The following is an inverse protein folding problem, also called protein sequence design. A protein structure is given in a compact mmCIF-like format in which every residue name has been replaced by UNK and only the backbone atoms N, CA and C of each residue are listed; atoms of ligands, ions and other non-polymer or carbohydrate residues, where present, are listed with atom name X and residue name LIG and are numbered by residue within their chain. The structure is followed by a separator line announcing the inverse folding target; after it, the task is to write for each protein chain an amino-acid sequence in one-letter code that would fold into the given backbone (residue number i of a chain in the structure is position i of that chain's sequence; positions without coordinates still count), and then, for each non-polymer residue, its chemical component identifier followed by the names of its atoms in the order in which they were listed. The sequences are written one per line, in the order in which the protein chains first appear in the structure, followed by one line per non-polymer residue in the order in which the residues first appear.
data_IF_126487035889
#
_entry.id   IF_126487035889
#
_cell.length_a   1.000
_cell.length_b   1.000
_cell.length_c   1.000
_cell.angle_alpha   90.00
_cell.angle_beta   90.00
_cell.angle_gamma   90.00
#
_symmetry.space_group_name_H-M   'P 1'
#
loop_
_entity.id
_entity.type
_entity.pdbx_description
1 polymer ?
#
# COMPACT_ATOMS: atom_id res chain seq x y z
N UNK A 1 13.62 0.80 3.28
CA UNK A 1 12.87 1.09 4.83
C UNK A 1 12.68 2.14 5.50
N UNK A 2 13.88 2.95 5.64
CA UNK A 2 13.81 3.69 6.15
C UNK A 2 13.30 5.24 5.80
N UNK A 3 12.10 5.47 6.59
CA UNK A 3 11.13 6.60 6.47
C UNK A 3 9.69 5.99 6.72
N UNK A 4 9.36 4.76 5.97
CA UNK A 4 7.79 4.09 6.57
C UNK A 4 7.52 4.53 7.83
N UNK A 5 8.50 3.45 8.55
CA UNK A 5 8.41 3.33 10.00
C UNK A 5 8.18 4.77 10.71
N UNK A 6 8.83 5.87 10.14
CA UNK A 6 8.62 7.26 11.12
C UNK A 6 7.22 7.67 10.94
N UNK A 7 6.71 7.21 9.98
CA UNK A 7 5.28 7.90 9.25
C UNK A 7 4.22 7.08 10.44
N UNK A 8 4.25 6.65 10.82
CA UNK A 8 3.71 5.38 11.43
C UNK A 8 3.63 5.44 12.55
N UNK A 9 4.74 6.16 13.55
CA UNK A 9 5.02 5.90 14.95
C UNK A 9 3.84 6.09 15.83
N UNK A 10 3.00 7.36 15.63
CA UNK A 10 2.02 7.99 16.42
C UNK A 10 0.87 8.03 16.11
N UNK A 11 0.34 6.76 15.07
CA UNK A 11 -0.97 6.46 14.83
C UNK A 11 -1.01 5.42 15.25
N UNK A 12 -2.51 5.15 16.01
CA UNK A 12 -3.06 4.01 16.48
C UNK A 12 -4.04 3.31 15.42
N UNK A 13 -4.44 4.00 14.10
CA UNK A 13 -5.59 2.78 13.32
C UNK A 13 -4.66 3.14 11.76
N UNK A 14 -3.89 1.96 11.65
CA UNK A 14 -3.25 1.70 10.19
C UNK A 14 -3.86 0.43 9.55
N UNK A 15 -4.43 1.19 8.09
CA UNK A 15 -5.19 0.11 7.18
C UNK A 15 -4.09 -0.18 6.12
N UNK A 16 -3.75 -1.46 6.04
CA UNK A 16 -2.21 -2.07 5.44
C UNK A 16 -3.16 -2.77 3.93
N UNK A 17 -3.26 -2.07 2.71
CA UNK A 17 -3.85 -2.87 1.60
C UNK A 17 -2.83 -3.86 1.37
N UNK A 18 -2.87 -5.34 0.82
CA UNK A 18 -2.57 -6.51 0.73
C UNK A 18 -1.37 -6.35 1.52
N UNK A 19 -1.53 -6.40 3.00
CA UNK A 19 -0.79 -6.56 4.21
C UNK A 19 0.31 -8.34 3.81
N UNK A 20 -0.45 -8.70 3.16
CA UNK A 20 -0.56 -10.45 3.74
C UNK A 20 -1.18 -11.13 4.86
N UNK A 21 -0.33 -11.74 5.37
CA UNK A 21 -0.66 -12.23 6.86
C UNK A 21 0.01 -11.03 7.69
N UNK A 22 0.38 -10.41 7.74
CA UNK A 22 0.60 -8.77 8.68
C UNK A 22 2.46 -8.75 8.65
N UNK A 23 2.75 -8.88 7.56
CA UNK A 23 4.28 -8.99 7.40
C UNK A 23 4.76 -7.57 7.82
N UNK A 24 4.48 -6.35 7.18
CA UNK A 24 4.92 -5.26 7.67
C UNK A 24 4.90 -4.85 9.18
N UNK A 25 3.58 -5.24 9.97
CA UNK A 25 3.33 -5.50 11.12
C UNK A 25 4.09 -5.96 11.73
N UNK A 26 4.90 -6.97 11.44
CA UNK A 26 5.71 -7.54 12.23
C UNK A 26 7.38 -7.44 11.72
N UNK A 27 7.68 -6.62 10.98
CA UNK A 27 8.77 -6.28 9.78
C UNK A 27 8.89 -4.67 10.49
N UNK A 28 8.17 -3.92 11.13
CA UNK A 28 8.47 -2.50 11.70
C UNK A 28 8.77 -2.65 13.30
N UNK A 29 8.10 -3.82 14.19
CA UNK A 29 8.11 -3.81 15.74
C UNK A 29 9.69 -3.78 16.13
N UNK A 30 11.15 -4.22 15.24
CA UNK A 30 12.11 -4.09 15.46
C UNK A 30 13.20 -2.36 15.66
N UNK A 31 11.91 -1.73 15.08
CA UNK A 31 11.80 0.19 14.99
C UNK A 31 11.15 0.89 15.11
N UNK A 32 9.56 0.20 15.51
CA UNK A 32 8.55 1.29 16.56
C UNK A 32 8.08 0.39 17.57
N UNK A 33 8.19 1.39 18.46
CA UNK A 33 7.17 1.14 19.69
C UNK A 33 5.95 1.02 19.80
N UNK A 34 5.21 0.32 19.40
CA UNK A 34 3.50 0.03 19.12
C UNK A 34 2.82 0.61 20.53
N UNK A 35 1.98 1.25 20.31
CA UNK A 35 1.10 1.50 21.32
C UNK A 35 0.36 1.21 21.81
N UNK A 36 -0.01 0.80 23.07
CA UNK A 36 -1.12 -1.00 23.76
C UNK A 36 -2.50 -0.27 22.53
N UNK A 37 -3.01 0.43 22.17
CA UNK A 37 -4.07 0.78 21.46
C UNK A 37 -4.33 0.59 19.96
N UNK A 38 -3.05 0.30 19.78
CA UNK A 38 -2.83 0.07 18.21
C UNK A 38 -4.08 -0.57 16.99
N UNK A 39 -4.51 -0.49 16.41
CA UNK A 39 -5.21 -1.18 15.38
C UNK A 39 -4.73 -1.12 14.12
N UNK A 40 -3.87 -2.17 13.96
CA UNK A 40 -3.28 -2.73 12.31
C UNK A 40 -4.41 -3.70 11.68
N UNK A 41 -4.98 -3.09 10.84
CA UNK A 41 -6.09 -3.69 10.09
C UNK A 41 -5.48 -4.23 8.41
N UNK A 42 -4.96 -5.60 8.25
CA UNK A 42 -4.60 -6.08 6.70
C UNK A 42 -5.88 -5.91 6.39
N UNK A 43 -5.49 -5.65 4.81
CA UNK A 43 -7.06 -6.13 3.90
C UNK A 43 -6.50 -6.72 2.63
N UNK A 44 -6.44 -7.81 2.50
CA UNK A 44 -6.21 -8.66 1.29
C UNK A 44 -7.41 -9.97 0.90
N UNK A 45 -7.22 -10.63 0.15
CA UNK A 45 -7.85 -11.29 -0.49
C UNK A 45 -8.68 -12.71 1.07
N UNK A 46 -9.66 -12.85 0.66
CA UNK A 46 -10.14 -13.76 1.47
C UNK A 46 -9.60 -15.13 2.18
N UNK A 47 -9.11 -15.56 1.44
CA UNK A 47 -8.13 -16.59 1.72
C UNK A 47 -7.12 -16.48 2.37
N UNK A 48 -6.43 -14.99 2.40
CA UNK A 48 -5.03 -14.36 3.07
C UNK A 48 -5.23 -14.00 4.68
N UNK A 49 -6.70 -13.17 4.64
CA UNK A 49 -7.29 -12.65 5.69
C UNK A 49 -7.07 -13.77 6.63
N UNK A 50 -8.22 -14.97 6.15
CA UNK A 50 -8.15 -15.87 7.15
C UNK A 50 -6.91 -16.71 7.59
N UNK A 51 -6.17 -16.76 6.91
CA UNK A 51 -4.83 -17.17 7.53
C UNK A 51 -4.24 -16.47 8.43
N UNK A 52 -4.15 -14.86 7.99
CA UNK A 52 -3.85 -13.62 8.81
C UNK A 52 -4.47 -14.11 9.81
N UNK A 53 -5.81 -13.99 10.62
CA UNK A 53 -6.57 -14.13 11.47
C UNK A 53 -5.70 -15.59 12.63
N UNK A 54 -5.62 -16.30 12.01
CA UNK A 54 -5.17 -17.64 12.38
C UNK A 54 -3.58 -17.25 12.87
N UNK A 55 -2.85 -16.69 11.93
CA UNK A 55 -1.75 -16.55 12.29
C UNK A 55 -1.43 -15.54 13.46
N UNK A 56 -2.10 -14.54 13.11
CA UNK A 56 -2.29 -13.27 14.75
C UNK A 56 -2.80 -14.12 15.74
N UNK A 57 -3.87 -14.93 16.06
CA UNK A 57 -4.15 -15.90 17.18
C UNK A 57 -3.02 -16.52 17.77
N UNK A 58 -2.05 -17.02 17.25
CA UNK A 58 -1.04 -17.65 17.38
C UNK A 58 0.33 -17.47 17.77
N UNK A 59 0.10 -16.00 17.47
CA UNK A 59 0.90 -15.37 17.68
C UNK A 59 0.73 -14.40 18.94
N UNK A 60 -0.43 -14.29 19.11
CA UNK A 60 -0.97 -13.51 20.65
C UNK A 60 -0.81 -11.93 20.21
N UNK A 61 -1.44 -11.93 18.81
CA UNK A 61 -1.36 -10.31 18.43
C UNK A 61 -3.04 -9.85 17.58
N UNK A 62 -3.56 -10.46 17.92
CA UNK A 62 -4.84 -10.74 17.52
C UNK A 62 -5.76 -9.13 17.70
N UNK A 63 -5.24 -8.91 18.88
CA UNK A 63 -6.18 -7.27 19.73
C UNK A 63 -5.57 -6.61 18.49
N UNK A 64 -4.31 -6.38 18.49
CA UNK A 64 -3.57 -5.33 17.72
C UNK A 64 -3.94 -6.03 16.11
N UNK A 65 -3.59 -6.87 15.70
CA UNK A 65 -3.06 -6.88 14.01
C UNK A 65 -4.50 -8.04 13.40
N UNK A 66 -5.21 -7.20 13.11
CA UNK A 66 -6.64 -7.14 12.34
C UNK A 66 -7.02 -7.87 10.81
N UNK A 67 -7.53 -8.26 10.39
CA UNK A 67 -7.72 -9.08 9.28
C UNK A 67 -9.18 -8.86 8.27
N UNK A 68 -8.93 -7.94 7.17
CA UNK A 68 -10.46 -8.28 6.67
C UNK A 68 -10.45 -8.42 4.89
N UNK A 69 -11.42 -8.67 4.48
CA UNK A 69 -11.61 -8.86 2.90
C UNK A 69 -12.15 -7.86 1.87
N UNK A 70 -12.56 -7.02 3.06
CA UNK A 70 -13.32 -5.33 2.43
C UNK A 70 -12.59 -3.84 2.36
N UNK A 71 -12.45 -3.64 1.57
CA UNK A 71 -11.38 -2.34 1.53
C UNK A 71 -12.45 -1.36 2.17
N UNK A 72 -13.90 -1.40 2.04
CA UNK A 72 -14.60 -0.18 2.86
C UNK A 72 -14.44 -0.09 4.56
N UNK A 73 -13.86 -1.20 4.95
CA UNK A 73 -13.27 -1.47 6.40
C UNK A 73 -12.09 -0.57 6.42
N UNK A 74 -11.68 0.06 5.64
CA UNK A 74 -10.20 1.05 5.57
C UNK A 74 -10.58 2.14 5.90
N UNK A 75 -12.32 2.78 6.06
CA UNK A 75 -12.60 3.68 6.13
C UNK A 75 -12.43 4.43 7.60
N UNK A 76 -11.87 5.57 7.70
CA UNK A 76 -11.61 6.12 9.11
C UNK A 76 -10.04 5.72 9.75
N UNK A 77 -9.71 4.94 8.89
CA UNK A 77 -7.84 4.71 9.30
C UNK A 77 -7.19 6.14 9.21
N UNK A 78 -6.11 6.19 10.03
CA UNK A 78 -5.29 7.00 10.25
C UNK A 78 -4.00 7.40 9.21
N UNK A 79 -3.68 6.07 9.26
CA UNK A 79 -2.74 6.06 8.01
C UNK A 79 -3.34 4.52 6.97
N UNK A 80 -3.42 4.86 6.01
CA UNK A 80 -4.01 4.00 4.82
C UNK A 80 -1.94 3.77 4.10
N UNK A 81 -1.56 2.63 4.44
CA UNK A 81 -0.49 1.98 4.07
C UNK A 81 -0.85 0.73 2.86
N UNK A 82 -0.16 0.69 1.82
CA UNK A 82 0.54 -0.06 0.57
C UNK A 82 1.83 -0.24 0.11
N UNK A 83 1.63 -1.41 0.14
CA UNK A 83 3.29 -1.88 -0.43
C UNK A 83 3.59 -2.95 -1.49
N UNK A 84 3.65 -2.82 -2.75
CA UNK A 84 3.28 -4.03 -3.68
C UNK A 84 2.09 -4.27 -4.14
N UNK A 85 0.71 -3.57 -3.70
CA UNK A 85 -0.08 -4.10 -3.68
C UNK A 85 -1.25 -2.99 -4.80
N UNK A 86 -1.23 -1.84 -4.89
CA UNK A 86 -2.16 -0.89 -5.76
C UNK A 86 -1.84 -1.86 -7.12
N UNK A 87 -0.95 -1.68 -7.75
CA UNK A 87 -0.88 -2.49 -9.03
C UNK A 87 -1.95 -3.67 -9.37
N UNK A 88 -2.40 -4.91 -8.52
CA UNK A 88 -2.96 -5.32 -9.07
C UNK A 88 -4.42 -5.04 -8.64
N UNK A 89 -5.17 -4.12 -8.02
CA UNK A 89 -6.52 -3.79 -7.46
C UNK A 89 -6.88 -3.05 -8.75
N UNK A 90 -8.54 -3.32 -8.76
CA UNK A 90 -9.34 -2.87 -9.92
C UNK A 90 -9.39 -1.29 -10.03
N UNK A 91 -9.32 -0.72 -8.66
CA UNK A 91 -9.66 0.36 -8.43
C UNK A 91 -8.07 1.38 -7.94
N UNK A 92 -8.26 2.48 -9.02
CA UNK A 92 -6.86 3.73 -8.62
C UNK A 92 -7.00 4.06 -7.25
N UNK A 93 -6.04 4.34 -6.41
CA UNK A 93 -5.96 5.11 -5.39
C UNK A 93 -6.47 6.62 -5.06
N UNK A 94 -6.97 7.28 -6.13
CA UNK A 94 -7.77 7.96 -6.35
C UNK A 94 -9.43 7.54 -5.84
N UNK A 95 -9.56 6.39 -6.16
CA UNK A 95 -11.23 5.76 -6.69
C UNK A 95 -11.35 5.28 -5.22
N UNK A 96 -10.34 4.84 -4.34
CA UNK A 96 -10.46 4.00 -3.28
C UNK A 96 -10.39 5.61 -2.34
N UNK A 97 -10.07 6.34 -2.30
CA UNK A 97 -10.20 7.45 -1.39
C UNK A 97 -11.38 8.38 -1.69
N UNK A 98 -11.79 8.35 -2.90
CA UNK A 98 -13.17 9.03 -2.79
C UNK A 98 -14.28 8.31 -2.10
N UNK A 99 -14.08 6.77 -2.08
CA UNK A 99 -15.22 5.99 -1.30
C UNK A 99 -14.83 6.01 0.27
N UNK A 100 -14.61 6.89 0.77
CA UNK A 100 -14.19 6.82 2.43
C UNK A 100 -14.58 8.17 2.61
N UNK A 101 -15.52 7.43 3.74
CA UNK A 101 -16.36 8.71 4.51
C UNK A 101 -15.63 9.34 5.35
N UNK A 102 -14.35 9.24 5.91
CA UNK A 102 -13.33 10.11 6.92
C UNK A 102 -12.22 9.61 6.26
N UNK A 103 -11.39 10.22 5.42
CA UNK A 103 -10.13 9.84 4.77
C UNK A 103 -9.02 9.90 5.59
N UNK A 104 -8.14 9.10 5.35
CA UNK A 104 -6.82 9.18 6.25
C UNK A 104 -5.99 10.11 6.45
N UNK A 105 -5.21 10.13 7.06
CA UNK A 105 -4.52 11.66 7.55
C UNK A 105 -2.95 11.30 7.17
N UNK A 106 -2.74 10.31 6.87
CA UNK A 106 -1.59 10.45 5.92
C UNK A 106 -1.78 8.71 4.84
N UNK A 107 -1.26 9.12 4.01
CA UNK A 107 -1.18 7.93 3.01
C UNK A 107 0.47 7.17 2.58
N UNK A 108 1.05 6.28 2.76
CA UNK A 108 2.10 5.73 2.71
C UNK A 108 2.33 4.69 1.42
N UNK A 109 2.75 4.79 0.36
CA UNK A 109 2.68 3.85 -0.31
C UNK A 109 3.94 3.51 -1.06
N UNK A 110 4.27 2.59 -0.79
CA UNK A 110 5.78 1.97 -1.27
C UNK A 110 6.03 0.55 -2.51
N UNK A 111 7.00 0.37 -3.26
CA UNK A 111 6.72 -0.93 -3.85
C UNK A 111 5.75 -0.96 -4.95
N UNK A 112 5.61 0.47 -5.30
CA UNK A 112 4.26 0.53 -6.70
C UNK A 112 5.30 1.01 -8.30
N UNK A 113 5.32 0.13 -9.10
CA UNK A 113 5.43 0.61 -10.22
C UNK A 113 4.92 2.28 -11.15
N UNK A 114 5.88 3.08 -11.38
CA UNK A 114 5.55 4.43 -11.73
C UNK A 114 6.56 4.65 -12.38
N UNK A 115 5.75 4.95 -13.86
CA UNK A 115 6.32 5.40 -15.00
C UNK A 115 6.75 6.79 -14.73
N UNK A 116 7.61 7.43 -15.93
CA UNK A 116 7.42 8.93 -15.28
C UNK A 116 6.69 9.44 -16.44
N UNK A 117 6.34 8.98 -17.69
CA UNK A 117 5.77 9.87 -18.58
C UNK A 117 4.14 8.65 -19.33
N UNK A 118 3.83 7.52 -18.69
CA UNK A 118 2.76 6.55 -19.28
C UNK A 118 2.21 5.88 -18.12
N UNK A 119 0.62 5.90 -18.03
CA UNK A 119 -0.18 5.10 -17.26
C UNK A 119 -0.06 3.64 -18.65
N UNK A 120 -0.41 2.83 -18.09
CA UNK A 120 -0.58 1.80 -18.61
C UNK A 120 -1.11 0.32 -18.29
N UNK A 121 -1.47 -1.03 -19.22
CA UNK A 121 -1.69 -2.21 -18.27
C UNK A 121 -0.70 -3.21 -18.59
N UNK A 122 -0.23 -3.80 -17.90
CA UNK A 122 0.40 -4.99 -18.60
C UNK A 122 0.08 -6.40 -17.76
N UNK A 123 1.01 -7.48 -17.85
CA UNK A 123 0.57 -8.69 -17.43
C UNK A 123 1.62 -9.14 -16.87
N UNK A 124 1.48 -9.40 -15.42
CA UNK A 124 2.20 -9.77 -14.16
C UNK A 124 2.67 -11.62 -14.17
N UNK A 125 3.59 -12.23 -14.24
CA UNK A 125 3.47 -13.32 -13.67
C UNK A 125 3.65 -14.04 -12.12
N UNK A 126 2.43 -14.30 -11.53
CA UNK A 126 3.14 -14.53 -10.79
C UNK A 126 3.02 -16.29 -9.82
N UNK A 127 3.75 -16.82 -11.23
CA UNK A 127 4.54 -18.74 -10.96
C UNK A 127 3.43 -19.23 -12.25
N UNK A 128 2.35 -19.65 -11.38
CA UNK A 128 1.23 -20.58 -12.08
C UNK A 128 -0.01 -19.69 -13.14
N UNK A 129 -0.14 -18.41 -13.10
CA UNK A 129 -0.78 -17.67 -13.44
C UNK A 129 -0.51 -16.35 -13.72
N UNK A 130 -1.36 -15.89 -14.82
CA UNK A 130 -0.83 -14.03 -15.20
C UNK A 130 -1.93 -13.18 -14.47
N UNK A 131 -1.72 -12.13 -14.06
CA UNK A 131 -2.76 -10.92 -13.76
C UNK A 131 -2.18 -9.87 -14.14
N UNK A 132 -3.17 -9.08 -14.69
CA UNK A 132 -3.89 -7.43 -14.93
C UNK A 132 -2.61 -7.11 -13.47
N UNK A 133 -1.64 -6.06 -14.13
CA UNK A 133 -0.57 -4.62 -13.44
C UNK A 133 -0.98 -3.78 -14.10
N UNK A 134 -0.88 -2.97 -13.22
CA UNK A 134 -1.36 -1.02 -13.33
C UNK A 134 0.64 -0.32 -13.30
N UNK A 135 0.36 0.11 -13.95
CA UNK A 135 1.37 1.10 -14.05
C UNK A 135 1.05 2.71 -14.15
N UNK A 136 1.42 3.45 -13.47
CA UNK A 136 0.62 5.14 -13.20
C UNK A 136 2.02 5.44 -13.82
N UNK A 137 1.63 6.88 -14.61
CA UNK A 137 2.32 7.86 -14.52
C UNK A 137 2.37 8.82 -13.60
N UNK A 138 3.25 9.06 -13.22
CA UNK A 138 4.35 9.76 -12.39
C UNK A 138 3.14 11.11 -11.57
N UNK A 139 2.95 12.34 -13.02
CA UNK A 139 2.40 13.94 -12.19
C UNK A 139 1.09 13.41 -12.71
N UNK A 140 0.59 12.40 -13.08
CA UNK A 140 -0.57 12.41 -13.17
C UNK A 140 -1.51 12.00 -11.88
N UNK A 141 -0.70 10.77 -11.35
CA UNK A 141 -0.42 9.90 -10.41
C UNK A 141 -0.83 10.86 -8.93
N UNK A 142 0.32 11.55 -8.70
CA UNK A 142 0.81 12.85 -7.77
C UNK A 142 -0.85 13.45 -7.65
N UNK A 143 -1.15 14.08 -9.03
CA UNK A 143 -2.02 15.25 -8.99
C UNK A 143 -3.74 14.49 -8.70
N UNK A 144 -3.76 13.37 -9.14
CA UNK A 144 -4.97 12.70 -8.89
C UNK A 144 -4.92 12.34 -7.23
N UNK A 145 -4.02 12.07 -6.67
CA UNK A 145 -4.27 12.05 -4.81
C UNK A 145 -4.09 13.62 -4.34
N UNK A 146 -3.22 14.68 -4.72
CA UNK A 146 -3.81 16.19 -4.23
C UNK A 146 -5.19 16.58 -4.67
N UNK A 147 -5.62 16.08 -5.76
CA UNK A 147 -7.26 16.59 -5.96
C UNK A 147 -8.26 15.77 -4.98
N UNK A 148 -7.72 14.85 -4.22
CA UNK A 148 -8.09 14.31 -2.97
C UNK A 148 -8.40 15.00 -1.59
N UNK A 149 -7.38 15.98 -1.95
CA UNK A 149 -7.20 17.07 -0.31
C UNK A 149 -5.60 16.44 0.15
N UNK A 150 -4.98 16.09 -0.46
CA UNK A 150 -3.66 15.80 -0.39
C UNK A 150 -2.06 16.61 -0.19
N UNK A 151 -1.12 16.49 0.04
CA UNK A 151 0.12 17.37 -0.31
C UNK A 151 0.83 16.33 0.09
N UNK A 152 1.84 15.98 -1.07
CA UNK A 152 2.83 15.33 -1.15
C UNK A 152 3.99 15.61 -0.26
N UNK A 153 4.65 15.05 0.91
CA UNK A 153 5.64 15.16 1.69
C UNK A 153 6.53 14.24 1.38
N UNK A 154 6.97 13.38 0.71
CA UNK A 154 7.96 12.94 0.47
C UNK A 154 8.03 11.76 -0.62
N UNK A 155 8.75 11.45 -1.30
CA UNK A 155 9.15 10.13 -2.26
C UNK A 155 10.41 9.67 -2.75
N UNK A 156 10.74 8.41 -2.99
CA UNK A 156 11.73 7.67 -2.77
C UNK A 156 12.06 6.67 -3.70
N UNK A 157 13.01 5.86 -4.35
CA UNK A 157 13.18 5.44 -5.64
C UNK A 157 13.71 3.28 -4.68
N UNK A 158 12.77 2.66 -4.92
CA UNK A 158 13.15 1.53 -5.01
C UNK A 158 14.44 0.47 -6.00
N UNK A 159 15.50 1.22 -5.88
CA UNK A 159 16.20 0.67 -6.90
C UNK A 159 16.58 -0.90 -7.04
N UNK A 160 16.04 -1.18 -6.16
CA UNK A 160 15.90 -3.25 -5.88
C UNK A 160 15.30 -4.21 -6.86
N UNK A 161 14.07 -2.96 -7.04
CA UNK A 161 12.87 -3.44 -7.76
C UNK A 161 12.93 -3.00 -9.03
N UNK A 162 12.49 -3.20 -10.24
CA UNK A 162 12.46 -3.21 -11.34
C UNK A 162 12.03 -3.96 -12.73
N UNK A 163 10.77 -3.21 -13.87
CA UNK A 163 9.85 -3.87 -14.71
C UNK A 163 10.50 -3.81 -15.84
N UNK A 164 11.34 -4.24 -16.32
CA UNK A 164 11.74 -4.28 -18.07
C UNK A 164 10.36 -4.91 -18.73
N UNK A 165 10.18 -4.17 -19.87
CA UNK A 165 9.14 -4.41 -20.88
C UNK A 165 9.51 -5.01 -21.73
N UNK A 166 9.65 -6.74 -22.40
CA UNK A 166 10.63 -7.11 -23.63
C UNK A 166 10.03 -6.28 -25.08
N UNK A 167 10.74 -6.23 -25.69
CA UNK A 167 10.31 -5.09 -27.11
C UNK A 167 9.53 -4.04 -26.74
N UNK A 168 9.80 -3.46 -25.90
CA UNK A 168 9.02 -1.93 -25.41
C UNK A 168 10.16 -1.14 -24.34
N UNK A 169 10.98 -1.16 -24.45
CA UNK A 169 11.89 -0.48 -23.47
C UNK A 169 12.03 0.63 -23.21
N UNK A 170 10.93 1.34 -23.89
CA UNK A 170 10.41 3.03 -23.84
C UNK A 170 9.35 2.60 -22.86
N UNK A 171 8.82 1.78 -22.65
CA UNK A 171 7.25 1.97 -21.26
C UNK A 171 8.28 1.01 -19.86
N UNK A 172 9.44 0.44 -19.62
CA UNK A 172 10.37 -0.18 -18.78
C UNK A 172 10.30 0.76 -17.83
N UNK A 173 10.35 0.35 -16.61
CA UNK A 173 10.14 1.06 -15.32
C UNK A 173 11.26 0.36 -14.45
N UNK A 174 12.70 1.46 -14.37
CA UNK A 174 13.54 1.50 -13.95
C UNK A 174 13.78 1.20 -12.54
N UNK A 175 13.21 2.07 -11.81
CA UNK A 175 13.12 1.57 -10.77
C UNK A 175 11.40 1.67 -9.67
N UNK A 176 10.93 0.98 -8.98
CA UNK A 176 9.73 1.05 -8.19
C UNK A 176 9.72 2.55 -7.56
N UNK A 177 8.87 2.98 -7.10
CA UNK A 177 8.56 3.85 -6.23
C UNK A 177 7.94 4.17 -5.36
N UNK A 178 8.29 4.87 -4.31
CA UNK A 178 7.49 5.42 -2.90
C UNK A 178 7.07 6.96 -2.77
N UNK A 179 5.78 7.09 -2.16
CA UNK A 179 5.22 8.16 -1.78
C UNK A 179 4.95 8.37 -0.15
N UNK A 180 5.03 9.40 0.14
CA UNK A 180 4.31 9.50 1.76
C UNK A 180 3.54 10.93 1.34
N UNK A 181 2.16 10.84 1.54
CA UNK A 181 0.74 12.33 1.41
C UNK A 181 0.25 12.50 2.78
N UNK A 182 0.04 13.86 3.07
CA UNK A 182 -0.56 13.99 4.02
C UNK A 182 -1.72 15.14 3.82
N UNK A 183 -2.98 14.52 5.00
CA UNK A 183 -4.58 15.31 4.21
C UNK A 183 -3.95 16.80 4.69
N UNK A 184 -4.68 17.74 3.81
CA UNK A 184 -4.16 19.48 4.22
C UNK A 184 -4.92 19.53 5.26
#
# INVERSE_FOLDING_TARGET
LVGSEMCIRDRTRVADIGGAVGIKYFAFQPFIDYPENLRWLVIDMPAVATEGRRFATVRGVDAQLQFSDQLADADGCEVLYASGALQYLDRSLPDILAGFETKPRRIIINTTPIHDRHAFFTLNSIGTAYCGYRVEAREPFIEAVQAQGYVLRDQWRNLGKRMPIIGKPEYSVEHYSGFCFDLK
#
